data_IF_833353265334
#
_entry.id   IF_833353265334
#
_cell.length_a   1.000
_cell.length_b   1.000
_cell.length_c   1.000
_cell.angle_alpha   90.00
_cell.angle_beta   90.00
_cell.angle_gamma   90.00
#
_symmetry.space_group_name_H-M   'P 1'
#
loop_
_entity.id
_entity.type
_entity.pdbx_description
1 polymer ?
#
# COMPACT_ATOMS: atom_id res chain seq x y z
N UNK A 1 3.85 -2.55 -18.49
CA UNK A 1 4.48 -2.69 -19.90
C UNK A 1 3.49 -2.81 -20.75
N UNK A 2 4.18 -2.69 -22.18
CA UNK A 2 3.71 -2.73 -23.20
C UNK A 2 3.86 -4.89 -23.30
N UNK A 3 3.05 -5.23 -24.23
CA UNK A 3 2.86 -7.05 -24.13
C UNK A 3 4.51 -7.30 -25.13
N UNK A 4 4.42 -8.70 -24.58
CA UNK A 4 5.56 -9.45 -25.03
C UNK A 4 6.97 -9.42 -23.89
N UNK A 5 7.48 -10.01 -24.74
CA UNK A 5 9.28 -9.91 -23.99
C UNK A 5 10.00 -8.87 -23.54
N UNK A 6 10.25 -8.35 -22.29
CA UNK A 6 10.88 -7.36 -22.19
C UNK A 6 11.67 -6.99 -20.72
N UNK A 7 12.84 -6.64 -20.71
CA UNK A 7 13.58 -6.64 -20.00
C UNK A 7 14.15 -5.18 -19.30
N UNK A 8 14.52 -5.66 -17.85
CA UNK A 8 15.03 -4.06 -17.06
C UNK A 8 16.34 -4.42 -16.82
N UNK A 9 17.57 -3.80 -17.54
CA UNK A 9 18.77 -3.85 -17.02
C UNK A 9 19.66 -2.68 -16.46
N UNK A 10 20.07 -3.10 -14.96
CA UNK A 10 20.85 -2.16 -14.12
C UNK A 10 22.49 -2.39 -14.37
N UNK A 11 23.01 -1.52 -15.27
CA UNK A 11 24.37 -1.55 -15.76
C UNK A 11 25.25 -1.38 -14.37
N UNK A 12 25.13 -0.76 -13.80
CA UNK A 12 25.86 -0.40 -12.10
C UNK A 12 25.36 -0.89 -11.02
N UNK A 13 24.47 -2.43 -11.43
CA UNK A 13 24.02 -2.92 -10.27
C UNK A 13 22.42 -2.35 -9.52
N UNK A 14 22.03 -2.52 -8.37
CA UNK A 14 21.14 -2.01 -7.69
C UNK A 14 19.73 -3.16 -7.72
N UNK A 15 18.52 -2.33 -6.65
CA UNK A 15 17.42 -3.22 -6.68
C UNK A 15 16.68 -2.95 -7.30
N UNK A 16 15.61 -3.78 -7.95
CA UNK A 16 14.56 -3.62 -8.11
C UNK A 16 13.47 -4.20 -7.31
N UNK A 17 12.21 -3.55 -7.65
CA UNK A 17 11.18 -3.74 -6.59
C UNK A 17 9.67 -3.67 -7.97
N UNK A 18 9.06 -4.93 -8.55
CA UNK A 18 7.69 -4.92 -8.81
C UNK A 18 6.93 -5.00 -8.34
N UNK A 19 5.82 -4.43 -8.38
CA UNK A 19 4.43 -4.39 -7.90
C UNK A 19 3.33 -4.23 -8.78
N UNK A 20 3.02 -5.33 -8.85
CA UNK A 20 2.18 -6.05 -8.97
C UNK A 20 0.38 -6.07 -8.34
N UNK A 21 -0.74 -6.05 -9.18
CA UNK A 21 -2.00 -6.16 -8.70
C UNK A 21 -2.84 -7.54 -8.77
N UNK A 22 -3.45 -8.27 -8.42
CA UNK A 22 -4.35 -9.38 -8.48
C UNK A 22 -4.33 -9.63 -10.09
N UNK A 23 -4.32 -8.65 -10.72
CA UNK A 23 -4.72 -9.04 -12.64
C UNK A 23 -3.74 -10.26 -13.09
N UNK A 24 -2.17 -9.51 -12.47
CA UNK A 24 -0.94 -10.36 -12.76
C UNK A 24 -1.16 -11.92 -11.97
N UNK A 25 -2.59 -12.99 -12.61
CA UNK A 25 -2.74 -13.66 -11.53
C UNK A 25 -1.92 -14.99 -12.03
N UNK A 26 -0.68 -15.16 -12.78
CA UNK A 26 0.63 -16.06 -13.30
C UNK A 26 1.46 -15.49 -11.76
N UNK A 27 1.62 -14.43 -11.39
CA UNK A 27 2.44 -13.68 -10.83
C UNK A 27 2.06 -13.37 -9.41
N UNK A 28 0.63 -13.36 -9.26
CA UNK A 28 0.08 -13.36 -7.40
C UNK A 28 -0.29 -15.37 -7.26
N UNK A 29 0.18 -16.00 -8.21
CA UNK A 29 0.31 -17.59 -7.54
C UNK A 29 1.26 -17.76 -7.45
N UNK A 30 2.46 -17.37 -7.56
CA UNK A 30 3.28 -17.21 -6.54
C UNK A 30 4.29 -16.50 -5.66
N UNK A 31 2.85 -15.93 -5.06
CA UNK A 31 3.12 -15.27 -3.85
C UNK A 31 3.20 -16.14 -2.55
N UNK A 32 3.93 -15.62 -1.54
CA UNK A 32 4.08 -16.57 -0.32
C UNK A 32 2.87 -16.64 0.30
N UNK A 33 2.30 -15.53 0.43
CA UNK A 33 1.04 -15.59 0.87
C UNK A 33 -0.25 -16.12 -0.01
N UNK A 34 0.05 -16.57 -1.37
CA UNK A 34 -0.85 -16.55 -2.45
C UNK A 34 -2.38 -17.92 -1.81
N UNK A 35 -2.12 -18.62 -0.91
CA UNK A 35 -2.57 -19.26 0.10
C UNK A 35 -3.97 -18.80 0.54
N UNK A 36 -3.67 -17.32 1.29
CA UNK A 36 -4.49 -16.72 2.32
C UNK A 36 -5.57 -16.06 1.36
N UNK A 37 -5.49 -15.87 0.04
CA UNK A 37 -6.50 -15.71 -1.11
C UNK A 37 -7.17 -16.66 -1.77
N UNK A 38 -7.14 -17.69 -1.34
CA UNK A 38 -7.55 -19.31 -2.33
C UNK A 38 -8.90 -19.38 -1.53
N UNK A 39 -9.55 -18.93 -0.54
CA UNK A 39 -10.64 -18.74 0.15
C UNK A 39 -11.13 -18.00 -0.46
N UNK A 40 -12.95 -17.94 -0.06
CA UNK A 40 -14.08 -17.01 -0.26
C UNK A 40 -13.47 -15.04 -0.69
N UNK A 41 -13.11 -14.76 -0.93
CA UNK A 41 -13.13 -13.01 -1.21
C UNK A 41 -13.27 -12.16 -0.16
N UNK A 42 -12.41 -11.51 0.83
CA UNK A 42 -12.57 -10.93 1.90
C UNK A 42 -13.79 -9.89 1.72
N UNK A 43 -15.19 -10.07 2.34
CA UNK A 43 -16.14 -9.33 1.78
C UNK A 43 -16.19 -7.93 2.26
N UNK A 44 -15.18 -7.89 3.39
CA UNK A 44 -14.62 -6.28 3.70
C UNK A 44 -13.77 -5.30 2.63
N UNK A 45 -13.23 -6.13 1.40
CA UNK A 45 -12.35 -5.60 0.95
C UNK A 45 -13.17 -5.64 -0.76
N UNK A 46 -13.42 -4.03 -1.33
CA UNK A 46 -13.95 -4.08 -2.43
C UNK A 46 -13.21 -4.85 -3.66
N UNK A 47 -13.95 -5.74 -4.89
CA UNK A 47 -13.44 -5.92 -6.19
C UNK A 47 -12.86 -5.21 -7.02
N UNK A 48 -11.51 -5.60 -7.73
CA UNK A 48 -10.54 -4.77 -8.02
C UNK A 48 -11.11 -4.54 -9.56
N UNK A 49 -12.02 -3.41 -9.46
CA UNK A 49 -11.92 -2.39 -10.60
C UNK A 49 -10.65 -1.12 -11.68
N UNK A 50 -10.98 -1.15 -12.58
CA UNK A 50 -10.03 0.02 -13.06
C UNK A 50 -10.84 1.67 -13.04
N UNK A 51 -9.65 2.22 -12.53
CA UNK A 51 -10.16 3.99 -12.81
C UNK A 51 -9.19 4.36 -14.15
N UNK A 52 -10.45 5.82 -14.47
CA UNK A 52 -10.13 6.31 -15.27
C UNK A 52 -8.73 5.76 -16.67
N UNK A 53 -9.04 5.66 -17.31
CA UNK A 53 -7.23 5.61 -18.61
C UNK A 53 -6.73 6.71 -18.42
N UNK A 54 -5.56 7.08 -18.59
CA UNK A 54 -4.64 8.25 -18.58
C UNK A 54 -4.99 9.24 -19.60
N UNK A 55 -5.39 10.73 -19.72
CA UNK A 55 -5.62 11.25 -20.55
C UNK A 55 -5.24 11.10 -21.66
N UNK A 56 -3.35 10.96 -21.45
CA UNK A 56 -2.56 11.32 -22.53
C UNK A 56 -2.13 9.68 -22.75
N UNK A 57 -3.46 8.23 -22.83
CA UNK A 57 -3.22 7.19 -23.55
C UNK A 57 -2.48 6.37 -22.28
N UNK A 58 -2.04 5.30 -22.78
CA UNK A 58 -1.28 3.96 -22.15
C UNK A 58 0.42 4.50 -22.64
N UNK A 59 1.10 4.60 -21.65
CA UNK A 59 2.26 4.65 -22.05
C UNK A 59 3.41 3.99 -20.97
N UNK A 60 4.67 3.75 -21.48
CA UNK A 60 5.51 3.78 -19.98
C UNK A 60 5.73 5.37 -19.55
N UNK A 61 5.41 5.29 -18.14
CA UNK A 61 6.13 6.60 -17.61
C UNK A 61 7.34 6.60 -16.68
N UNK A 62 8.34 7.27 -16.42
CA UNK A 62 9.79 6.95 -15.85
C UNK A 62 9.74 8.27 -14.96
N UNK A 63 9.57 8.21 -13.71
CA UNK A 63 9.28 9.12 -12.42
C UNK A 63 10.63 9.22 -12.25
N UNK A 64 11.54 10.22 -12.42
CA UNK A 64 12.96 10.63 -11.05
C UNK A 64 12.47 11.27 -9.32
N UNK A 65 12.32 10.02 -8.58
CA UNK A 65 12.24 10.11 -7.45
C UNK A 65 12.78 11.47 -6.40
N UNK A 66 14.06 11.70 -7.11
CA UNK A 66 14.36 12.58 -6.36
C UNK A 66 14.04 13.98 -6.79
N UNK A 67 12.82 14.29 -7.88
CA UNK A 67 12.60 15.06 -8.00
C UNK A 67 11.44 15.60 -6.84
N UNK A 68 11.16 14.70 -6.55
CA UNK A 68 10.04 14.95 -5.79
C UNK A 68 10.35 14.57 -4.16
N UNK A 69 11.11 13.96 -3.50
CA UNK A 69 11.46 13.93 -2.33
C UNK A 69 12.90 14.42 -1.85
N UNK A 70 12.79 15.75 -0.75
CA UNK A 70 13.87 16.70 -0.35
C UNK A 70 14.45 15.38 0.81
N UNK A 71 15.65 15.33 0.67
CA UNK A 71 16.53 13.99 1.87
C UNK A 71 16.39 15.29 3.21
N UNK A 72 16.42 16.23 3.22
CA UNK A 72 16.41 17.47 3.96
C UNK A 72 15.05 17.80 4.27
N UNK A 73 14.00 17.30 3.85
CA UNK A 73 12.74 18.15 3.75
C UNK A 73 11.81 17.54 4.85
N UNK A 74 10.09 17.69 5.20
CA UNK A 74 9.88 17.14 5.99
C UNK A 74 9.72 15.68 5.70
N UNK A 75 9.69 15.13 7.17
CA UNK A 75 9.80 13.76 7.43
C UNK A 75 8.54 12.94 6.53
N UNK A 76 7.70 13.26 6.04
CA UNK A 76 6.41 12.87 5.38
C UNK A 76 6.24 13.64 3.80
N UNK A 77 6.97 13.44 3.32
CA UNK A 77 6.62 14.13 2.01
C UNK A 77 5.81 12.55 1.12
N UNK A 78 4.56 12.68 0.72
CA UNK A 78 3.87 11.48 0.04
C UNK A 78 4.11 12.00 -1.01
N UNK A 79 4.79 11.28 -1.81
CA UNK A 79 4.36 11.27 -3.36
C UNK A 79 3.32 10.30 -4.15
N UNK A 80 2.37 9.98 -4.33
CA UNK A 80 1.31 9.35 -4.58
C UNK A 80 1.52 9.12 -6.52
N UNK A 81 2.29 8.03 -6.89
CA UNK A 81 1.57 7.71 -8.41
C UNK A 81 0.71 6.93 -8.43
N UNK A 82 -0.43 6.86 -9.48
CA UNK A 82 -0.96 5.83 -10.40
C UNK A 82 -1.28 5.53 -11.49
N UNK A 83 -1.64 4.03 -12.03
CA UNK A 83 -2.21 3.79 -13.25
C UNK A 83 -3.86 3.56 -12.89
N UNK A 84 -4.10 2.69 -14.24
CA UNK A 84 -5.88 2.57 -13.42
C UNK A 84 -5.82 1.50 -12.71
N UNK A 85 -4.96 0.74 -12.17
CA UNK A 85 -5.16 -0.61 -11.73
C UNK A 85 -4.41 -0.49 -10.21
N UNK A 86 -3.33 0.10 -10.19
CA UNK A 86 -2.23 0.10 -9.07
C UNK A 86 -2.38 1.85 -8.37
N UNK A 87 -2.11 2.00 -7.37
CA UNK A 87 -1.88 3.22 -6.92
C UNK A 87 -0.38 3.17 -5.34
N UNK A 88 0.71 3.97 -5.65
CA UNK A 88 1.86 3.87 -4.92
C UNK A 88 2.26 4.90 -4.58
N UNK A 89 2.18 5.18 -2.95
CA UNK A 89 2.96 6.59 -2.13
C UNK A 89 4.15 6.23 -1.81
N UNK A 90 5.01 6.97 -2.33
CA UNK A 90 6.38 7.01 -2.05
C UNK A 90 7.12 7.80 -1.09
N UNK A 91 7.66 7.48 0.07
CA UNK A 91 8.10 8.08 1.60
C UNK A 91 9.59 8.46 0.73
N UNK A 92 10.12 9.81 1.29
CA UNK A 92 11.74 9.89 1.49
C UNK A 92 12.05 8.79 1.97
N UNK A 93 13.07 8.81 2.60
CA UNK A 93 14.34 7.97 3.60
C UNK A 93 14.43 9.43 4.58
N UNK A 94 14.63 9.07 5.52
CA UNK A 94 14.72 9.12 6.95
C UNK A 94 15.40 8.70 7.74
N UNK A 95 15.93 9.48 9.29
CA UNK A 95 17.25 8.94 10.10
C UNK A 95 16.72 8.24 11.72
N UNK A 96 15.84 10.01 11.66
CA UNK A 96 15.19 9.18 13.23
C UNK A 96 14.21 8.68 13.43
N UNK A 97 13.85 8.21 14.54
CA UNK A 97 12.58 7.67 15.38
C UNK A 97 11.03 8.73 14.75
N UNK A 98 10.48 8.09 14.42
CA UNK A 98 8.91 9.04 14.57
C UNK A 98 8.63 9.33 15.98
N UNK A 99 8.61 10.61 16.14
CA UNK A 99 7.96 10.90 17.54
C UNK A 99 6.44 10.44 17.84
N UNK A 100 6.35 9.45 18.93
CA UNK A 100 5.09 9.20 19.51
C UNK A 100 3.98 10.11 19.58
N UNK A 101 4.05 11.45 19.89
CA UNK A 101 3.35 12.68 19.40
C UNK A 101 2.59 13.27 17.79
N UNK A 102 3.29 12.53 17.01
CA UNK A 102 3.62 13.17 15.53
C UNK A 102 2.89 11.77 14.75
N UNK A 103 2.47 10.85 15.40
CA UNK A 103 1.59 9.58 14.59
C UNK A 103 0.29 10.08 13.77
N UNK A 104 0.73 9.61 12.98
CA UNK A 104 -1.18 10.10 12.18
C UNK A 104 -1.96 8.68 11.89
N UNK A 105 -2.67 8.43 12.64
CA UNK A 105 -3.44 7.32 12.98
C UNK A 105 -4.65 7.45 11.82
N UNK A 106 -4.94 6.33 10.70
CA UNK A 106 -5.80 6.46 10.03
C UNK A 106 -6.28 4.87 9.34
N UNK A 107 -7.41 4.72 9.05
CA UNK A 107 -8.00 3.58 8.34
C UNK A 107 -8.40 4.00 6.64
N UNK A 108 -8.56 3.00 6.17
CA UNK A 108 -9.31 2.25 4.90
C UNK A 108 -10.16 1.89 4.65
N UNK A 109 -11.60 2.47 4.01
CA UNK A 109 -13.07 1.73 3.99
C UNK A 109 -13.25 0.47 3.63
N UNK A 110 -12.58 -0.05 2.68
CA UNK A 110 -12.51 -1.29 1.82
C UNK A 110 -11.39 -2.06 1.28
N UNK A 111 -10.40 -1.47 1.47
CA UNK A 111 -9.28 -1.79 1.21
C UNK A 111 -7.80 -2.38 1.82
N UNK A 112 -7.21 -3.11 1.41
CA UNK A 112 -5.74 -3.30 1.64
C UNK A 112 -4.68 -2.59 1.22
N UNK A 113 -4.05 -2.01 2.40
CA UNK A 113 -2.55 -0.95 2.04
C UNK A 113 -1.41 -2.25 2.49
N UNK A 114 -0.32 -2.03 1.36
CA UNK A 114 0.79 -2.86 1.54
C UNK A 114 1.80 -1.94 2.03
N UNK A 115 2.45 -2.36 2.95
CA UNK A 115 3.27 -1.26 2.97
C UNK A 115 4.73 -2.15 2.87
N UNK A 116 5.86 -1.66 2.78
CA UNK A 116 7.03 -2.47 1.66
C UNK A 116 8.03 -1.49 2.21
N UNK A 117 8.63 -2.93 3.31
CA UNK A 117 10.18 -1.21 3.68
C UNK A 117 11.45 -2.13 2.85
N UNK A 118 12.33 -1.29 2.56
CA UNK A 118 13.58 -1.61 1.82
C UNK A 118 14.36 -1.31 2.43
N UNK A 119 14.75 -0.93 3.31
CA UNK A 119 15.90 -0.58 4.57
C UNK A 119 14.94 -0.60 5.84
N UNK A 120 15.80 -0.69 6.81
CA UNK A 120 15.48 -0.71 8.34
C UNK A 120 14.27 -1.42 9.35
N UNK A 121 13.68 -0.76 10.32
CA UNK A 121 12.53 -1.50 11.13
C UNK A 121 11.71 -0.75 11.31
N UNK A 122 10.63 -1.13 11.12
CA UNK A 122 9.44 -0.65 11.61
C UNK A 122 8.39 -1.39 12.03
N UNK A 123 8.12 -0.58 13.50
CA UNK A 123 6.74 -1.36 13.96
C UNK A 123 5.58 -0.90 13.78
N UNK A 124 4.66 -1.32 13.02
CA UNK A 124 2.87 -1.51 12.61
C UNK A 124 2.50 -1.98 13.75
N UNK A 125 1.93 -0.57 14.06
CA UNK A 125 0.85 -0.67 15.59
C UNK A 125 -0.02 -1.00 14.81
N UNK A 126 -1.53 -1.60 15.67
CA UNK A 126 -2.84 -1.87 15.08
C UNK A 126 -3.35 -1.71 16.15
N UNK A 127 -4.60 -0.75 15.79
CA UNK A 127 -5.34 -0.12 16.59
C UNK A 127 -6.99 -0.90 16.51
N UNK A 128 -8.15 -1.74 17.12
CA UNK A 128 -8.68 -2.38 16.55
C UNK A 128 -10.17 -1.45 17.69
N UNK A 129 -11.15 -0.91 16.80
CA UNK A 129 -12.32 -0.49 16.92
C UNK A 129 -12.81 -1.44 18.25
N UNK A 130 -13.39 -0.80 19.40
CA UNK A 130 -14.45 -1.51 20.50
C UNK A 130 -15.99 -1.26 19.65
N UNK A 131 -16.48 -2.21 19.76
CA UNK A 131 -18.02 -2.68 19.38
C UNK A 131 -18.60 -2.52 20.78
N UNK A 132 -19.91 -3.01 20.66
CA UNK A 132 -20.83 -3.03 21.74
C UNK A 132 -20.61 -4.06 22.88
N UNK A 133 -20.20 -5.19 22.07
CA UNK A 133 -19.83 -6.92 22.27
C UNK A 133 -18.37 -6.15 22.90
N UNK A 134 -18.37 -6.58 24.38
CA UNK A 134 -16.75 -6.22 24.92
C UNK A 134 -16.33 -7.70 24.78
N UNK A 135 -16.60 -8.92 24.91
CA UNK A 135 -16.23 -10.53 24.41
C UNK A 135 -15.26 -10.44 23.07
N UNK A 136 -15.88 -9.52 22.31
CA UNK A 136 -15.09 -9.09 21.13
C UNK A 136 -13.97 -8.12 20.89
N UNK A 137 -13.35 -7.50 22.38
CA UNK A 137 -12.69 -6.43 22.11
C UNK A 137 -11.33 -7.15 21.63
N UNK A 138 -10.17 -6.55 21.15
CA UNK A 138 -9.16 -7.10 20.78
C UNK A 138 -8.12 -6.01 21.14
N UNK A 139 -6.81 -6.78 22.08
CA UNK A 139 -5.71 -5.54 22.11
C UNK A 139 -5.17 -4.92 20.96
N UNK A 140 -4.75 -3.69 21.45
CA UNK A 140 -3.64 -3.38 20.35
C UNK A 140 -2.54 -3.75 19.88
N UNK A 141 -1.75 -4.71 18.49
CA UNK A 141 -0.85 -5.20 18.07
C UNK A 141 -0.03 -4.35 18.19
N UNK A 142 1.31 -4.58 18.16
CA UNK A 142 2.71 -3.78 17.43
C UNK A 142 3.79 -5.00 16.88
N UNK A 143 2.90 -4.84 15.77
CA UNK A 143 4.32 -5.48 14.28
C UNK A 143 5.23 -5.36 14.06
N UNK A 144 6.34 -5.55 14.50
CA UNK A 144 7.85 -5.24 13.86
C UNK A 144 8.40 -6.30 12.82
N UNK A 145 8.99 -5.60 11.87
CA UNK A 145 8.85 -5.87 10.60
C UNK A 145 10.41 -5.32 10.07
N UNK A 146 11.55 -5.82 9.74
CA UNK A 146 12.28 -5.78 9.46
C UNK A 146 12.87 -5.75 8.04
N UNK A 147 13.19 -5.18 7.12
CA UNK A 147 13.36 -4.73 6.01
C UNK A 147 14.60 -6.27 5.60
N UNK A 148 14.30 -6.59 4.11
CA UNK A 148 13.05 -6.30 3.11
C UNK A 148 11.75 -6.82 3.73
N UNK A 149 10.92 -6.45 3.56
CA UNK A 149 9.77 -6.54 4.42
C UNK A 149 8.24 -5.84 3.46
N UNK A 150 6.87 -6.88 3.13
CA UNK A 150 5.79 -6.77 3.25
C UNK A 150 4.78 -6.39 4.40
N UNK A 151 4.61 -6.03 4.91
CA UNK A 151 3.28 -5.94 5.40
C UNK A 151 1.57 -5.78 4.78
N UNK A 152 0.75 -6.49 4.89
CA UNK A 152 -0.62 -6.79 4.15
C UNK A 152 -1.33 -6.03 5.62
N UNK A 153 -2.33 -4.84 5.11
CA UNK A 153 -3.09 -4.17 5.99
C UNK A 153 -4.17 -4.38 5.33
N UNK A 154 -5.38 -5.28 5.97
CA UNK A 154 -6.59 -4.92 5.37
C UNK A 154 -7.12 -3.75 5.96
N UNK A 155 -8.58 -3.68 5.59
CA UNK A 155 -9.72 -2.52 6.05
C UNK A 155 -10.26 -2.96 7.21
N UNK A 156 -10.33 -2.31 7.96
CA UNK A 156 -11.62 -2.51 9.18
C UNK A 156 -12.60 -3.03 8.50
N UNK A 157 -13.13 -4.33 8.92
CA UNK A 157 -14.42 -4.76 8.72
C UNK A 157 -14.85 -4.08 8.97
N UNK A 158 -16.56 -4.20 9.63
CA UNK A 158 -17.62 -4.18 10.80
C UNK A 158 -17.30 -4.44 12.11
N UNK A 159 -15.75 -4.79 12.18
CA UNK A 159 -15.24 -4.96 13.73
C UNK A 159 -13.57 -4.30 13.66
N UNK A 160 -12.88 -3.98 12.87
CA UNK A 160 -11.23 -4.16 12.91
C UNK A 160 -10.48 -3.43 12.43
N UNK A 161 -9.80 -2.39 12.90
CA UNK A 161 -8.55 -1.95 12.33
C UNK A 161 -8.04 -0.71 12.12
N UNK A 162 -6.99 -0.03 12.68
CA UNK A 162 -6.30 1.65 12.21
C UNK A 162 -4.93 1.48 12.66
N UNK A 163 -4.38 1.57 11.90
CA UNK A 163 -2.58 1.74 11.39
C UNK A 163 -1.72 3.22 12.09
N UNK A 164 -0.53 2.66 12.58
CA UNK A 164 0.18 3.47 13.18
C UNK A 164 1.85 2.67 12.41
N UNK A 165 2.93 3.62 12.41
CA UNK A 165 4.43 3.21 12.09
C UNK A 165 5.50 3.89 12.67
N UNK A 166 6.16 2.70 13.98
CA UNK A 166 7.81 3.53 14.35
C UNK A 166 8.37 2.92 13.30
N UNK A 167 9.00 3.86 13.06
CA UNK A 167 10.36 3.38 11.76
C UNK A 167 11.76 4.00 12.64
N UNK A 168 12.61 3.38 12.15
CA UNK A 168 14.16 3.18 12.56
C UNK A 168 14.43 4.23 10.82
N UNK A 169 15.64 4.07 10.44
CA UNK A 169 16.72 5.10 9.14
C UNK A 169 15.86 3.79 7.76
N UNK A 170 15.17 4.19 6.77
CA UNK A 170 14.19 3.32 5.85
C UNK A 170 14.13 3.81 4.86
N UNK A 171 13.74 3.34 3.75
CA UNK A 171 12.94 3.60 2.65
C UNK A 171 11.83 3.03 2.56
N UNK A 172 10.42 3.59 2.77
CA UNK A 172 8.77 2.98 3.27
C UNK A 172 7.76 3.39 1.65
N UNK A 173 7.42 2.13 1.17
CA UNK A 173 6.49 2.30 -0.21
C UNK A 173 5.39 1.97 0.76
N UNK A 174 4.00 2.70 0.39
CA UNK A 174 2.81 2.36 0.56
C UNK A 174 1.95 2.61 -0.47
N UNK A 175 1.69 0.73 -1.02
CA UNK A 175 0.38 0.55 -1.53
C UNK A 175 -0.95 0.93 -1.46
N UNK A 176 -1.81 1.73 -1.58
CA UNK A 176 -3.10 1.81 -1.11
C UNK A 176 -3.89 1.75 -2.25
N UNK A 177 -4.99 1.07 -1.88
CA UNK A 177 -5.91 0.95 -3.15
C UNK A 177 -7.35 0.30 -2.78
N UNK A 178 -8.70 1.31 -2.95
CA UNK A 178 -10.12 0.26 -2.99
C UNK A 178 -10.73 0.53 -3.89
N UNK A 179 -11.60 0.10 -3.97
CA UNK A 179 -11.96 0.25 -5.80
C UNK A 179 -13.54 0.56 -5.34
N UNK A 180 -13.91 2.18 -6.21
CA UNK A 180 -14.72 2.98 -6.00
C UNK A 180 -16.09 1.91 -6.79
N UNK A 181 -17.02 1.59 -5.63
CA UNK A 181 -18.40 1.39 -5.82
C UNK A 181 -18.96 2.44 -6.26
N UNK A 182 -19.43 2.47 -7.81
CA UNK A 182 -20.37 3.44 -9.14
C UNK A 182 -21.72 3.76 -8.25
N UNK A 183 -22.21 4.78 -7.91
CA UNK A 183 -23.28 5.06 -8.22
C UNK A 183 -23.70 5.16 -9.45
N UNK A 184 -24.15 4.67 -10.42
CA UNK A 184 -24.93 4.82 -11.69
C UNK A 184 -26.63 5.51 -11.21
N UNK A 185 -26.55 6.87 -12.16
CA UNK A 185 -27.89 7.60 -12.20
C UNK A 185 -27.77 9.03 -11.05
N UNK A 186 -28.34 9.69 -11.99
CA UNK A 186 -28.90 10.29 -12.52
C UNK A 186 -28.86 11.50 -12.79
N UNK A 187 -28.47 12.08 -14.44
CA UNK A 187 -28.68 13.04 -15.56
C UNK A 187 -29.88 12.82 -15.53
N UNK A 188 -30.88 14.16 -14.89
CA UNK A 188 -31.91 14.84 -15.13
C UNK A 188 -32.34 16.19 -14.99
N UNK A 189 -32.97 16.33 -15.97
CA UNK A 189 -32.80 18.37 -16.33
C UNK A 189 -31.69 18.79 -16.55
#
# INVERSE_FOLDING_TARGET
>A
MPPGPSGVHLPKGGRIVRIFTSRATDLAALAVNAGDYTSQPDSDVAPLCDWPAPPDGFRIRVYDLARYLATDGPRIQPRVFRCTNLMVNVFAPWHDRRDPASLSPHWHEDFEQASLGLQGHFIHHIRYPWGSDSTRWQADEHIACTSPSVAIIPPPPSIRRKMWARARPGWSISSLRPVPISPCGQASS
#
